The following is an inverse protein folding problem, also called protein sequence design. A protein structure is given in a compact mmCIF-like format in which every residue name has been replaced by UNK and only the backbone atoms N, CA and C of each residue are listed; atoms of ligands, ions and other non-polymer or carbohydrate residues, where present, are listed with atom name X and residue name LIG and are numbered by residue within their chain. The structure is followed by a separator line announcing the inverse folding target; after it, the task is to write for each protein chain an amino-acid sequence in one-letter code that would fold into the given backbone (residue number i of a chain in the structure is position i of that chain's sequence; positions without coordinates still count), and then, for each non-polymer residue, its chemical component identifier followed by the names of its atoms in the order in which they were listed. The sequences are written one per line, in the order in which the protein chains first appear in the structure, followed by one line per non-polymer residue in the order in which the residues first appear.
data_IF_511739891244
#
_entry.id   IF_511739891244
#
_cell.length_a   1.000
_cell.length_b   1.000
_cell.length_c   1.000
_cell.angle_alpha   90.00
_cell.angle_beta   90.00
_cell.angle_gamma   90.00
#
_symmetry.space_group_name_H-M   'P 1'
#
loop_
_entity.id
_entity.type
_entity.pdbx_description
1 polymer ?
#
# COMPACT_ATOMS: atom_id res chain seq x y z
N UNK A 1 12.23 -40.51 -66.88
CA UNK A 1 11.20 -39.39 -67.34
C UNK A 1 10.66 -39.14 -65.99
N UNK A 2 10.60 -38.56 -65.72
CA UNK A 2 9.55 -37.25 -64.38
C UNK A 2 9.02 -38.18 -63.28
N UNK A 3 8.87 -38.27 -62.43
CA UNK A 3 9.12 -36.59 -61.26
C UNK A 3 9.07 -36.27 -59.93
N UNK A 4 9.06 -35.57 -58.92
CA UNK A 4 9.74 -35.22 -57.84
C UNK A 4 8.41 -35.07 -56.96
N UNK A 5 8.74 -35.68 -55.45
CA UNK A 5 8.33 -35.36 -54.68
C UNK A 5 8.73 -35.80 -53.04
N UNK A 6 9.52 -35.61 -52.13
CA UNK A 6 9.09 -35.05 -50.90
C UNK A 6 8.94 -35.88 -49.82
N UNK A 7 9.82 -35.81 -48.97
CA UNK A 7 9.48 -35.23 -47.60
C UNK A 7 10.37 -35.01 -46.58
N UNK A 8 9.78 -33.83 -46.00
CA UNK A 8 10.89 -32.66 -45.54
C UNK A 8 11.35 -33.45 -43.34
N UNK A 9 12.53 -33.20 -43.89
CA UNK A 9 12.82 -33.44 -41.93
C UNK A 9 12.57 -32.23 -41.13
N UNK A 10 11.74 -32.18 -39.94
CA UNK A 10 11.47 -31.42 -39.54
C UNK A 10 12.66 -31.00 -38.31
N UNK A 11 13.28 -29.47 -38.56
CA UNK A 11 14.22 -29.21 -37.75
C UNK A 11 13.31 -28.44 -36.84
N UNK A 12 13.70 -29.11 -35.22
CA UNK A 12 13.21 -27.93 -34.20
C UNK A 12 13.46 -26.56 -34.56
N UNK A 13 12.74 -25.47 -34.45
CA UNK A 13 12.77 -24.41 -33.98
C UNK A 13 12.40 -24.20 -32.67
N UNK A 14 13.37 -24.02 -31.52
CA UNK A 14 13.02 -23.06 -29.78
C UNK A 14 12.81 -21.93 -30.59
N UNK A 15 11.50 -21.94 -30.31
CA UNK A 15 11.11 -20.25 -29.84
C UNK A 15 11.25 -20.00 -28.28
N UNK A 16 12.06 -19.30 -27.49
CA UNK A 16 11.96 -18.98 -26.29
C UNK A 16 11.36 -17.72 -26.92
N UNK A 17 10.69 -17.20 -26.63
CA UNK A 17 9.38 -16.00 -26.93
C UNK A 17 9.45 -15.55 -25.18
N UNK A 18 10.80 -14.58 -24.93
CA UNK A 18 10.80 -13.92 -23.81
C UNK A 18 10.18 -12.84 -24.04
N UNK A 19 8.66 -13.11 -23.85
CA UNK A 19 7.66 -11.96 -23.30
C UNK A 19 8.94 -10.78 -22.88
N UNK A 20 9.24 -9.80 -23.48
CA UNK A 20 10.21 -8.60 -23.65
C UNK A 20 8.98 -7.82 -22.99
N UNK A 21 8.47 -7.52 -21.92
CA UNK A 21 7.80 -6.77 -20.87
C UNK A 21 8.01 -5.23 -21.24
N UNK A 22 7.25 -4.66 -22.04
CA UNK A 22 7.72 -3.34 -22.57
C UNK A 22 7.35 -2.31 -21.45
N UNK A 23 7.89 -2.26 -20.64
CA UNK A 23 7.59 -1.01 -19.63
C UNK A 23 7.39 0.45 -20.45
N UNK A 24 6.17 0.89 -20.05
CA UNK A 24 5.56 2.00 -20.50
C UNK A 24 6.61 2.92 -19.84
N UNK A 25 7.12 3.85 -20.43
CA UNK A 25 8.09 5.36 -19.78
C UNK A 25 7.01 6.01 -19.10
N UNK A 26 7.84 5.74 -17.63
CA UNK A 26 6.68 7.35 -16.62
C UNK A 26 6.27 8.04 -17.38
N UNK A 27 4.56 8.37 -16.94
CA UNK A 27 4.14 10.12 -17.04
C UNK A 27 5.26 10.13 -16.56
N UNK A 28 5.66 11.74 -16.95
CA UNK A 28 6.10 12.62 -15.91
C UNK A 28 5.25 14.12 -15.63
N UNK A 29 3.79 14.39 -16.61
CA UNK A 29 2.57 14.96 -16.86
C UNK A 29 1.76 15.13 -15.85
N UNK A 30 1.83 14.50 -14.63
CA UNK A 30 0.83 14.24 -13.47
C UNK A 30 -0.29 15.18 -13.27
N UNK A 31 0.55 16.11 -12.49
CA UNK A 31 -0.24 17.49 -12.03
C UNK A 31 -0.77 18.90 -12.84
N UNK A 32 0.00 18.43 -14.08
CA UNK A 32 -0.45 20.09 -14.66
C UNK A 32 0.31 19.37 -16.29
N UNK A 33 -0.45 20.03 -17.54
CA UNK A 33 -0.41 19.40 -19.04
C UNK A 33 1.26 19.83 -19.23
N UNK A 34 1.75 20.78 -18.69
CA UNK A 34 2.55 21.15 -18.83
C UNK A 34 3.82 20.39 -17.86
N UNK A 35 4.77 19.72 -18.65
CA UNK A 35 5.74 18.63 -18.37
C UNK A 35 6.90 19.76 -17.94
N UNK A 36 6.86 21.02 -17.27
CA UNK A 36 8.03 21.49 -16.83
C UNK A 36 7.67 22.22 -15.71
N UNK A 37 6.43 21.93 -15.54
CA UNK A 37 5.49 22.78 -14.40
C UNK A 37 6.25 21.91 -12.99
N UNK A 38 6.48 23.22 -12.26
CA UNK A 38 7.36 22.97 -10.84
C UNK A 38 7.04 21.91 -10.38
N UNK A 39 5.19 21.32 -10.15
CA UNK A 39 4.84 20.08 -9.31
C UNK A 39 5.10 19.40 -10.40
N UNK A 40 5.21 18.89 -11.52
CA UNK A 40 5.38 17.99 -12.34
C UNK A 40 7.11 17.57 -11.90
N UNK A 41 8.13 18.57 -11.83
CA UNK A 41 9.10 18.53 -12.05
C UNK A 41 9.64 17.74 -10.88
N UNK A 42 9.15 17.81 -9.47
CA UNK A 42 8.82 17.95 -8.22
C UNK A 42 8.56 16.14 -7.89
N UNK A 43 7.21 15.72 -8.27
CA UNK A 43 6.93 14.48 -8.28
C UNK A 43 7.72 13.87 -9.17
N UNK A 44 8.22 14.11 -10.26
CA UNK A 44 8.93 12.89 -10.89
C UNK A 44 10.07 12.69 -10.48
N UNK A 45 11.07 14.01 -9.92
CA UNK A 45 12.05 13.81 -9.33
C UNK A 45 12.15 12.86 -8.28
N UNK A 46 11.05 12.35 -7.30
CA UNK A 46 10.73 12.02 -5.86
C UNK A 46 10.39 10.27 -6.30
N UNK A 47 9.60 10.09 -7.54
CA UNK A 47 8.56 9.22 -7.66
C UNK A 47 9.22 7.87 -9.14
N UNK A 48 10.26 9.10 -9.22
CA UNK A 48 10.66 7.95 -10.86
C UNK A 48 12.32 8.16 -10.52
N UNK A 49 12.50 6.34 -10.75
CA UNK A 49 13.79 6.12 -10.48
C UNK A 49 14.41 5.52 -11.92
N UNK A 50 15.96 5.53 -12.12
CA UNK A 50 16.58 4.99 -13.37
C UNK A 50 17.03 3.85 -12.62
N UNK A 51 17.21 2.91 -13.37
CA UNK A 51 18.35 1.76 -13.39
C UNK A 51 19.71 1.87 -13.92
N UNK A 52 20.86 1.60 -13.71
CA UNK A 52 22.06 1.60 -14.26
C UNK A 52 22.19 1.00 -15.79
N UNK A 53 20.81 1.09 -16.38
CA UNK A 53 20.70 0.79 -18.11
C UNK A 53 20.26 2.15 -18.52
N UNK A 54 20.10 3.17 -17.80
CA UNK A 54 18.90 4.39 -17.79
C UNK A 54 17.30 3.77 -17.71
N UNK A 55 16.91 2.59 -17.56
CA UNK A 55 15.23 2.11 -17.75
C UNK A 55 14.75 3.41 -16.48
N UNK A 56 13.81 3.79 -16.88
CA UNK A 56 13.10 4.92 -16.04
C UNK A 56 11.74 3.87 -15.43
N UNK A 57 11.51 4.20 -14.37
CA UNK A 57 10.39 3.20 -12.83
C UNK A 57 9.82 4.01 -12.10
N UNK A 58 8.23 3.91 -11.90
CA UNK A 58 7.86 4.84 -11.37
C UNK A 58 6.82 5.92 -11.84
N UNK A 59 6.91 7.01 -11.17
CA UNK A 59 6.06 7.81 -11.50
C UNK A 59 4.67 7.78 -10.64
N UNK A 60 3.35 7.13 -11.68
CA UNK A 60 2.25 7.27 -11.24
C UNK A 60 1.75 6.33 -10.32
N UNK A 61 2.84 5.94 -9.42
CA UNK A 61 3.03 4.75 -8.13
C UNK A 61 2.12 5.52 -7.13
N UNK A 62 1.64 4.94 -5.74
CA UNK A 62 0.96 5.16 -4.94
C UNK A 62 2.42 5.83 -3.90
N UNK A 63 2.88 4.76 -3.83
CA UNK A 63 4.57 5.18 -2.97
C UNK A 63 6.04 5.17 -3.82
N UNK A 64 6.80 6.23 -3.59
CA UNK A 64 7.82 6.60 -4.18
C UNK A 64 8.59 4.83 -3.84
N UNK A 65 9.72 4.54 -4.65
CA UNK A 65 10.89 3.65 -4.60
C UNK A 65 11.95 4.04 -3.73
N UNK A 66 11.84 4.10 -2.55
CA UNK A 66 12.67 4.15 -1.17
C UNK A 66 12.54 3.51 -0.71
N UNK A 67 14.11 3.12 0.20
CA UNK A 67 14.24 2.36 1.06
C UNK A 67 14.97 2.19 2.36
N UNK A 68 14.96 2.01 3.36
CA UNK A 68 15.79 2.13 4.67
C UNK A 68 17.42 2.29 4.10
N UNK A 69 17.91 1.35 3.33
CA UNK A 69 18.86 1.02 2.55
C UNK A 69 19.59 1.54 1.60
N UNK A 70 18.83 2.40 0.84
CA UNK A 70 18.95 4.19 0.25
C UNK A 70 19.80 4.49 0.71
N UNK A 71 21.73 4.90 -0.11
CA UNK A 71 22.55 5.53 0.00
C UNK A 71 22.79 7.15 -1.40
N UNK A 72 22.68 6.74 -2.21
CA UNK A 72 22.96 7.17 -3.34
C UNK A 72 21.60 8.13 -3.59
N UNK A 73 20.57 7.65 -3.92
CA UNK A 73 19.22 8.28 -4.95
C UNK A 73 18.80 9.28 -3.51
N UNK A 74 18.85 10.63 -4.07
CA UNK A 74 18.41 11.72 -3.19
C UNK A 74 19.30 12.14 -2.09
N UNK A 75 20.08 11.49 -1.62
CA UNK A 75 21.16 11.39 -0.52
C UNK A 75 22.76 12.12 -0.73
N UNK A 76 22.78 11.64 -2.24
CA UNK A 76 24.52 12.06 -3.04
C UNK A 76 24.09 13.05 -4.66
N UNK A 77 25.16 13.44 -4.01
CA UNK A 77 25.51 13.89 -5.87
C UNK A 77 24.17 14.90 -6.40
N UNK A 78 24.42 14.56 -7.95
CA UNK A 78 23.27 15.53 -8.62
C UNK A 78 21.54 15.55 -8.42
N UNK A 79 21.47 14.19 -7.79
CA UNK A 79 20.27 14.11 -7.94
C UNK A 79 19.66 14.80 -6.39
N UNK A 80 20.69 14.51 -5.52
CA UNK A 80 20.49 15.63 -3.71
C UNK A 80 19.91 17.70 -4.30
N UNK A 81 21.24 17.41 -5.04
CA UNK A 81 21.56 18.73 -5.23
C UNK A 81 20.40 19.25 -6.11
N UNK A 82 19.58 18.34 -7.15
CA UNK A 82 18.51 19.19 -7.97
C UNK A 82 17.14 19.30 -6.95
N UNK A 83 17.29 18.00 -5.69
CA UNK A 83 16.16 17.65 -4.78
C UNK A 83 16.08 19.21 -3.81
N UNK A 84 16.91 19.58 -3.56
CA UNK A 84 17.42 20.63 -2.57
C UNK A 84 16.79 21.85 -3.52
N UNK A 85 17.16 21.99 -4.75
CA UNK A 85 16.97 23.25 -5.67
C UNK A 85 15.47 23.56 -5.39
N UNK A 86 15.32 22.79 -6.08
CA UNK A 86 13.68 22.53 -6.56
C UNK A 86 13.03 22.38 -5.00
N UNK A 87 13.19 22.06 -4.61
CA UNK A 87 12.47 22.53 -2.90
C UNK A 87 12.47 23.60 -2.49
N UNK A 88 13.83 24.00 -2.63
CA UNK A 88 13.78 25.73 -2.32
C UNK A 88 13.00 26.58 -3.67
N UNK A 89 12.87 26.12 -4.86
CA UNK A 89 12.10 26.94 -5.64
C UNK A 89 10.79 26.86 -5.40
N UNK A 90 10.02 25.58 -4.93
CA UNK A 90 8.95 25.52 -4.65
C UNK A 90 8.48 26.34 -3.40
N UNK A 91 9.32 26.51 -1.98
CA UNK A 91 9.09 27.02 -1.15
C UNK A 91 9.40 28.99 -1.39
N UNK A 92 10.53 29.35 -1.82
CA UNK A 92 10.62 30.78 -1.97
C UNK A 92 9.96 31.28 -3.24
N UNK A 93 9.52 30.63 -4.32
CA UNK A 93 8.24 30.86 -5.38
C UNK A 93 7.29 30.43 -5.14
N UNK A 94 6.80 30.40 -4.46
CA UNK A 94 5.37 30.51 -3.90
C UNK A 94 4.65 29.30 -4.60
N UNK A 95 5.58 28.14 -4.92
CA UNK A 95 5.13 27.21 -5.81
C UNK A 95 4.12 26.00 -5.50
N UNK A 96 3.34 26.18 -4.27
CA UNK A 96 2.43 26.01 -3.52
C UNK A 96 1.21 26.39 -4.25
N UNK A 97 1.44 27.82 -4.79
CA UNK A 97 -0.10 28.29 -5.52
C UNK A 97 0.01 28.61 -6.57
N UNK A 98 0.98 27.92 -7.90
CA UNK A 98 0.47 27.28 -8.94
C UNK A 98 -0.28 26.54 -9.11
N UNK A 99 -1.11 25.69 -8.13
CA UNK A 99 -2.09 24.90 -8.59
C UNK A 99 -3.21 25.09 -6.79
N UNK A 100 -4.27 25.39 -7.56
CA UNK A 100 -5.36 25.49 -6.11
C UNK A 100 -6.39 24.46 -5.95
N UNK A 101 -6.28 23.92 -6.76
CA UNK A 101 -7.00 22.47 -6.20
C UNK A 101 -6.78 21.65 -5.48
N UNK A 102 -7.89 21.66 -4.63
CA UNK A 102 -7.44 20.67 -3.36
C UNK A 102 -6.96 19.12 -3.36
N UNK A 103 -7.64 18.68 -4.15
CA UNK A 103 -6.81 17.17 -4.75
C UNK A 103 -5.71 17.24 -5.19
N UNK A 104 -5.28 17.66 -5.84
CA UNK A 104 -3.60 17.56 -6.38
C UNK A 104 -2.97 18.21 -5.28
N UNK A 105 -3.55 19.03 -4.40
CA UNK A 105 -2.47 19.68 -3.47
C UNK A 105 -2.48 18.78 -2.39
N UNK A 106 -3.83 17.84 -1.67
CA UNK A 106 -4.08 16.51 -1.08
C UNK A 106 -2.52 15.45 -1.37
N UNK A 107 -2.70 15.22 -2.69
CA UNK A 107 -2.16 14.29 -3.47
C UNK A 107 -0.76 14.54 -3.29
N UNK A 108 0.06 15.78 -3.99
CA UNK A 108 1.25 16.26 -3.62
C UNK A 108 1.87 16.48 -2.48
N UNK A 109 1.15 16.86 -0.83
CA UNK A 109 1.35 16.82 -0.19
C UNK A 109 1.45 15.46 0.71
N UNK A 110 0.73 14.42 0.84
CA UNK A 110 0.65 12.73 0.66
C UNK A 110 2.43 12.52 0.19
N UNK A 111 2.43 12.64 -1.28
CA UNK A 111 3.48 12.51 -1.94
C UNK A 111 4.82 13.06 -1.16
N UNK A 112 5.21 14.22 -0.75
CA UNK A 112 6.29 14.83 0.29
C UNK A 112 6.01 14.46 1.40
N UNK A 113 5.20 13.88 1.99
CA UNK A 113 4.99 13.41 3.36
C UNK A 113 5.86 12.05 3.31
N UNK A 114 5.63 11.11 2.01
CA UNK A 114 6.27 9.72 2.24
C UNK A 114 7.88 9.96 1.87
N UNK A 115 7.98 11.13 1.68
CA UNK A 115 9.94 11.10 1.50
C UNK A 115 10.16 11.67 3.08
N UNK A 116 9.60 12.52 3.56
CA UNK A 116 9.73 13.02 4.56
C UNK A 116 10.20 12.01 6.47
N UNK A 117 9.17 11.15 5.77
CA UNK A 117 8.60 10.03 6.85
C UNK A 117 9.93 8.94 6.48
N UNK A 118 10.49 8.67 5.03
CA UNK A 118 11.54 7.64 4.30
C UNK A 118 12.68 8.56 5.12
N UNK A 119 12.98 9.72 4.92
CA UNK A 119 14.05 10.14 5.84
C UNK A 119 14.51 10.10 7.49
N UNK A 120 13.55 10.26 8.09
CA UNK A 120 13.28 10.14 9.33
C UNK A 120 13.21 8.37 10.11
N UNK A 121 13.02 7.57 8.95
CA UNK A 121 12.66 5.82 9.62
C UNK A 121 14.18 5.55 8.89
N UNK A 122 15.35 5.61 8.23
CA UNK A 122 16.21 4.82 7.79
C UNK A 122 16.95 4.09 8.96
N UNK A 123 17.07 4.52 9.78
CA UNK A 123 17.84 3.28 11.09
C UNK A 123 16.47 2.03 10.99
N UNK A 124 15.07 2.33 10.56
CA UNK A 124 14.32 1.08 11.02
C UNK A 124 14.12 0.20 9.63
N UNK A 125 14.57 -1.27 9.95
CA UNK A 125 13.91 -2.06 9.27
C UNK A 125 12.66 -2.17 8.93
N UNK A 126 11.94 -2.47 7.67
CA UNK A 126 10.87 -2.67 7.21
C UNK A 126 10.51 -4.39 8.05
N UNK A 127 9.38 -4.18 8.03
CA UNK A 127 8.73 -5.70 8.64
C UNK A 127 9.23 -7.02 7.79
N UNK A 128 9.45 -7.16 6.54
CA UNK A 128 9.56 -7.69 5.70
C UNK A 128 10.81 -7.45 4.64
N UNK A 129 11.66 -7.37 4.55
CA UNK A 129 12.90 -6.74 3.80
C UNK A 129 12.90 -5.14 4.19
N UNK A 130 13.76 -4.50 3.52
CA UNK A 130 14.63 -3.18 3.61
C UNK A 130 15.37 -2.92 4.84
N UNK A 131 16.73 -3.72 4.82
CA UNK A 131 17.63 -3.88 5.79
C UNK A 131 18.29 -2.64 6.21
N UNK A 132 18.29 -1.88 7.27
CA UNK A 132 19.13 -1.09 7.73
C UNK A 132 20.36 -1.81 7.90
N UNK A 133 20.94 -1.05 6.60
CA UNK A 133 22.65 -1.50 6.36
C UNK A 133 23.58 -0.34 7.39
N UNK A 134 24.46 -0.63 8.11
CA UNK A 134 25.62 0.52 8.50
C UNK A 134 26.05 1.31 7.53
N UNK A 135 26.03 1.01 6.08
CA UNK A 135 26.23 1.98 5.12
C UNK A 135 25.35 3.23 5.10
N UNK A 136 23.95 2.80 5.81
CA UNK A 136 23.52 4.48 5.64
C UNK A 136 23.55 4.90 6.53
N UNK A 137 24.71 5.03 7.67
CA UNK A 137 24.58 5.22 9.31
C UNK A 137 26.15 6.61 9.15
N UNK A 138 26.10 7.14 7.57
CA UNK A 138 27.22 8.37 7.83
C UNK A 138 26.84 9.81 8.24
N UNK A 139 27.54 10.71 8.67
CA UNK A 139 26.95 12.05 9.02
C UNK A 139 27.17 12.63 7.77
N UNK A 140 27.54 12.20 6.38
CA UNK A 140 27.31 13.26 5.06
C UNK A 140 25.33 12.84 5.15
N UNK A 141 25.16 11.57 5.14
CA UNK A 141 23.60 10.60 4.69
C UNK A 141 22.84 11.49 5.41
N UNK A 142 23.18 11.51 7.09
CA UNK A 142 22.41 12.57 8.02
C UNK A 142 22.18 13.89 7.73
N UNK A 143 23.13 14.32 7.35
CA UNK A 143 23.00 15.87 7.18
C UNK A 143 22.40 15.77 5.79
N UNK A 144 22.57 15.25 4.47
CA UNK A 144 21.93 15.16 3.43
C UNK A 144 19.87 15.06 3.94
N UNK A 145 19.91 13.42 4.77
CA UNK A 145 18.53 13.62 5.22
C UNK A 145 17.66 14.95 5.99
N UNK A 146 18.92 15.60 6.72
CA UNK A 146 18.29 16.87 7.62
C UNK A 146 17.71 17.83 6.58
N UNK A 147 19.32 17.84 5.49
CA UNK A 147 18.24 19.15 4.58
C UNK A 147 17.61 19.13 3.58
N UNK A 148 17.06 17.64 3.69
CA UNK A 148 15.46 17.74 3.24
C UNK A 148 14.67 17.29 4.19
N UNK A 149 14.41 17.29 4.78
CA UNK A 149 13.23 17.00 5.97
C UNK A 149 13.09 18.64 6.17
N UNK A 150 14.13 19.31 6.41
CA UNK A 150 13.60 21.06 7.04
C UNK A 150 12.61 21.78 5.64
N UNK A 151 12.95 21.03 4.47
CA UNK A 151 12.54 21.99 3.30
C UNK A 151 11.25 20.54 3.00
N UNK A 152 10.60 20.45 2.84
CA UNK A 152 9.69 18.82 2.52
C UNK A 152 8.60 19.20 4.18
N UNK A 153 9.52 19.46 5.08
CA UNK A 153 8.44 19.66 6.66
C UNK A 153 7.59 21.32 5.65
N UNK A 154 8.34 22.16 5.37
CA UNK A 154 7.67 23.66 4.94
C UNK A 154 7.09 23.59 3.83
N UNK A 155 7.54 22.65 2.98
CA UNK A 155 6.58 22.33 1.56
C UNK A 155 5.10 21.83 2.10
N UNK A 156 5.08 20.57 2.88
CA UNK A 156 4.02 20.14 3.24
C UNK A 156 3.05 21.15 4.04
N UNK A 157 3.55 21.96 5.12
CA UNK A 157 3.32 23.03 5.78
C UNK A 157 2.29 23.91 4.57
N UNK A 158 3.27 24.53 3.76
CA UNK A 158 2.43 25.20 2.20
C UNK A 158 1.30 24.86 1.70
N UNK A 159 1.40 23.38 1.30
CA UNK A 159 0.12 22.36 0.98
C UNK A 159 -0.73 22.33 1.78
N UNK A 160 -0.49 22.44 2.90
CA UNK A 160 -1.81 21.79 3.85
C UNK A 160 -3.40 21.99 3.66
N UNK A 161 -3.99 21.68 3.75
CA UNK A 161 -5.71 21.91 3.39
C UNK A 161 -6.11 22.29 4.64
N UNK A 162 -7.41 22.93 4.78
CA UNK A 162 -8.21 23.52 5.83
C UNK A 162 -9.37 21.93 5.42
N UNK A 163 -9.85 21.84 7.16
CA UNK A 163 -10.49 20.28 7.28
C UNK A 163 -11.60 20.11 6.36
N UNK A 164 -12.84 21.27 5.94
CA UNK A 164 -13.56 21.47 4.98
C UNK A 164 -13.13 20.73 3.73
N UNK A 165 -12.01 21.32 3.23
CA UNK A 165 -11.07 21.24 1.89
C UNK A 165 -11.20 19.81 2.17
N UNK A 166 -10.38 18.72 2.58
CA UNK A 166 -9.48 17.86 3.09
C UNK A 166 -10.78 16.76 3.28
N UNK A 167 -11.93 17.11 4.08
CA UNK A 167 -13.25 16.41 4.15
C UNK A 167 -14.18 16.21 2.28
N UNK A 168 -13.96 17.56 1.87
CA UNK A 168 -14.99 17.36 0.57
C UNK A 168 -14.15 16.70 -0.30
N UNK A 169 -12.73 16.57 -0.03
CA UNK A 169 -12.00 15.41 -1.33
C UNK A 169 -13.44 14.22 -2.21
N UNK A 170 -12.75 14.19 -3.41
CA UNK A 170 -13.50 13.31 -4.21
C UNK A 170 -13.65 11.78 -3.22
N UNK A 171 -14.66 11.20 -3.66
CA UNK A 171 -14.57 9.98 -2.73
C UNK A 171 -14.66 8.95 -4.49
N UNK A 172 -13.53 8.61 -4.57
CA UNK A 172 -12.78 7.78 -5.68
C UNK A 172 -13.08 6.30 -6.11
N UNK A 173 -13.64 6.06 -4.72
CA UNK A 173 -13.94 4.35 -4.68
C UNK A 173 -15.61 4.78 -4.98
N UNK A 174 -16.77 5.49 -4.60
CA UNK A 174 -17.57 5.23 -5.31
C UNK A 174 -17.71 5.55 -6.36
N UNK A 175 -16.98 6.36 -6.95
CA UNK A 175 -17.09 6.99 -8.64
C UNK A 175 -16.48 5.90 -9.44
N UNK A 176 -15.51 4.75 -8.84
CA UNK A 176 -14.94 3.35 -9.43
C UNK A 176 -16.34 2.49 -9.76
N UNK A 177 -17.01 2.22 -8.21
CA UNK A 177 -18.04 1.76 -8.52
C UNK A 177 -19.11 2.23 -9.12
N UNK A 178 -19.43 3.51 -9.26
CA UNK A 178 -20.50 4.20 -10.19
C UNK A 178 -20.20 3.89 -11.54
N UNK A 179 -18.89 3.96 -12.13
CA UNK A 179 -18.47 3.73 -13.79
C UNK A 179 -19.26 2.16 -13.94
N UNK A 180 -19.27 1.69 -13.42
CA UNK A 180 -19.72 0.11 -13.84
C UNK A 180 -18.59 -0.81 -14.71
N UNK A 181 -17.03 0.34 -14.84
CA UNK A 181 -16.29 -0.85 -15.70
C UNK A 181 -15.60 -2.13 -15.13
N UNK A 182 -16.17 -2.41 -13.71
CA UNK A 182 -15.68 -3.36 -12.97
C UNK A 182 -16.90 -4.27 -12.26
N UNK A 183 -17.00 -5.64 -12.17
CA UNK A 183 -17.91 -5.93 -11.41
C UNK A 183 -18.41 -6.38 -10.20
N UNK A 184 -19.11 -6.11 -9.37
CA UNK A 184 -19.98 -6.00 -8.41
C UNK A 184 -19.83 -6.77 -7.25
N UNK A 185 -19.81 -7.44 -7.71
CA UNK A 185 -19.70 -9.06 -6.74
C UNK A 185 -18.48 -10.08 -7.35
N UNK A 186 -17.87 -10.87 -6.85
CA UNK A 186 -17.10 -12.63 -7.59
C UNK A 186 -18.13 -12.88 -7.89
N UNK A 187 -17.74 -13.68 -9.47
CA UNK A 187 -18.11 -14.31 -10.02
C UNK A 187 -17.05 -15.73 -10.08
N UNK A 188 -17.22 -17.03 -9.52
CA UNK A 188 -15.97 -17.53 -10.07
C UNK A 188 -15.61 -18.19 -11.27
N UNK A 189 -17.02 -17.97 -12.15
CA UNK A 189 -16.94 -18.05 -13.46
C UNK A 189 -16.52 -17.23 -14.57
N UNK A 190 -16.24 -16.09 -14.02
CA UNK A 190 -15.11 -14.64 -14.66
C UNK A 190 -14.59 -14.54 -13.54
N UNK A 191 -13.72 -15.58 -13.29
CA UNK A 191 -12.76 -15.22 -11.80
C UNK A 191 -11.56 -14.08 -12.33
N UNK A 192 -11.10 -13.97 -13.55
CA UNK A 192 -10.05 -13.32 -14.37
C UNK A 192 -10.21 -11.82 -14.78
N UNK A 193 -11.82 -11.47 -14.59
CA UNK A 193 -12.73 -10.19 -14.66
C UNK A 193 -12.59 -9.62 -13.04
N UNK A 194 -11.87 -8.26 -13.11
CA UNK A 194 -11.91 -7.38 -12.05
C UNK A 194 -12.93 -7.46 -10.91
N UNK A 195 -13.47 -7.16 -9.84
CA UNK A 195 -14.66 -6.72 -8.87
C UNK A 195 -14.30 -5.64 -8.08
N UNK A 196 -15.39 -4.96 -8.06
CA UNK A 196 -15.36 -3.76 -7.40
C UNK A 196 -16.64 -3.64 -6.38
N UNK A 197 -16.65 -4.01 -4.72
CA UNK A 197 -17.83 -4.39 -4.31
C UNK A 197 -18.53 -3.26 -3.52
N UNK A 198 -19.64 -2.44 -4.33
CA UNK A 198 -20.33 -1.36 -3.81
C UNK A 198 -20.37 -1.18 -2.31
N UNK A 199 -20.21 -2.17 -1.30
CA UNK A 199 -20.90 -1.71 -0.07
C UNK A 199 -19.75 -2.10 0.78
N UNK A 200 -18.98 -2.44 -0.23
CA UNK A 200 -17.55 -2.17 0.83
C UNK A 200 -16.87 -1.13 1.96
N UNK A 201 -17.04 0.30 1.87
CA UNK A 201 -17.10 1.10 2.34
C UNK A 201 -17.60 1.84 3.04
N UNK A 202 -19.03 1.00 3.68
CA UNK A 202 -20.26 1.14 4.02
C UNK A 202 -20.41 0.42 5.74
N UNK A 203 -20.13 1.49 7.10
CA UNK A 203 -20.85 0.55 7.92
C UNK A 203 -22.41 -0.21 7.92
N UNK A 204 -22.74 -0.42 7.32
CA UNK A 204 -24.18 -1.05 7.10
C UNK A 204 -23.94 -2.00 5.61
N UNK A 205 -23.05 -1.96 5.25
CA UNK A 205 -23.05 -3.08 3.83
C UNK A 205 -22.85 -4.66 4.84
N UNK A 206 -22.45 -5.46 2.97
CA UNK A 206 -22.47 -6.65 3.81
C UNK A 206 -20.81 -7.20 4.34
N UNK A 207 -20.26 -6.38 3.87
CA UNK A 207 -18.61 -6.38 4.36
C UNK A 207 -18.34 -5.58 5.93
N UNK A 208 -17.83 -6.52 7.04
CA UNK A 208 -18.15 -6.33 8.37
C UNK A 208 -16.52 -5.60 8.14
N UNK A 209 -16.24 -4.57 8.59
CA UNK A 209 -14.70 -4.05 9.10
C UNK A 209 -14.44 -4.35 10.65
N UNK A 210 -13.17 -5.33 10.35
CA UNK A 210 -12.93 -6.44 11.59
C UNK A 210 -11.73 -5.76 12.15
N UNK A 211 -10.95 -6.05 13.54
CA UNK A 211 -9.69 -5.72 13.67
C UNK A 211 -9.49 -6.87 14.83
N UNK A 212 -7.96 -7.06 14.83
CA UNK A 212 -7.18 -7.77 16.13
C UNK A 212 -7.73 -7.55 17.92
N UNK A 213 -6.93 -8.57 18.28
CA UNK A 213 -7.06 -8.32 19.77
C UNK A 213 -6.30 -6.99 20.50
N UNK A 214 -5.56 -6.60 19.62
CA UNK A 214 -4.64 -5.25 20.13
C UNK A 214 -5.32 -4.28 19.50
N UNK A 215 -4.91 -3.17 21.04
CA UNK A 215 -5.54 -1.94 20.51
C UNK A 215 -5.02 -0.70 19.61
N UNK A 216 -4.15 -1.56 18.68
CA UNK A 216 -3.61 -0.23 17.40
C UNK A 216 -4.27 -1.13 16.38
N UNK A 217 -3.22 -0.72 15.08
CA UNK A 217 -4.15 -0.71 13.99
C UNK A 217 -4.72 -1.88 13.20
N UNK A 218 -5.66 -2.22 12.61
CA UNK A 218 -6.20 -3.45 12.25
C UNK A 218 -5.40 -4.63 11.53
N UNK A 219 -4.29 -3.49 10.50
CA UNK A 219 -3.32 -4.18 9.99
C UNK A 219 -1.89 -3.51 10.46
N UNK A 220 -1.31 -4.12 11.45
CA UNK A 220 -0.36 -3.21 11.93
C UNK A 220 1.01 -3.25 11.26
N UNK A 221 1.48 -4.47 10.01
CA UNK A 221 2.32 -4.77 9.65
C UNK A 221 2.61 -3.82 8.41
N UNK A 222 1.13 -3.70 7.74
CA UNK A 222 1.13 -2.80 6.60
C UNK A 222 0.93 -1.30 6.84
N UNK A 223 0.85 -1.03 8.26
CA UNK A 223 0.99 0.12 9.20
C UNK A 223 2.38 0.82 9.32
N UNK A 224 3.63 -0.22 9.85
CA UNK A 224 4.69 -0.37 9.40
C UNK A 224 5.51 0.13 8.53
N UNK A 225 5.29 -0.92 7.62
CA UNK A 225 5.68 -0.57 6.17
C UNK A 225 5.25 0.60 5.64
N UNK A 226 4.17 1.35 5.47
CA UNK A 226 3.89 2.74 5.03
C UNK A 226 4.08 4.00 6.27
N UNK A 227 4.33 3.58 6.99
CA UNK A 227 4.91 4.36 7.96
C UNK A 227 3.82 4.95 9.06
N UNK A 228 2.67 4.74 8.88
CA UNK A 228 1.13 5.03 9.24
C UNK A 228 0.93 6.73 8.57
N UNK A 229 1.15 6.62 7.33
CA UNK A 229 0.79 7.74 6.49
C UNK A 229 -0.82 7.59 6.60
N UNK A 230 -1.01 6.45 6.35
CA UNK A 230 -2.42 6.24 5.52
C UNK A 230 -2.63 4.95 6.46
N UNK A 231 -4.36 4.99 6.70
CA UNK A 231 -4.68 3.67 7.74
C UNK A 231 -5.38 2.71 6.66
N UNK A 232 -5.15 1.67 7.23
CA UNK A 232 -5.37 0.33 6.55
C UNK A 232 -6.61 -0.56 7.20
N UNK A 233 -7.73 -0.69 6.59
CA UNK A 233 -8.48 -0.77 6.91
C UNK A 233 -8.88 -2.69 6.30
N UNK A 234 -9.29 -3.43 7.45
CA UNK A 234 -9.72 -4.81 6.62
C UNK A 234 -11.15 -4.69 7.10
N UNK A 235 -11.54 -5.87 6.13
CA UNK A 235 -13.23 -6.15 5.88
C UNK A 235 -12.56 -7.87 5.79
N UNK A 236 -14.34 -8.10 6.54
CA UNK A 236 -14.63 -9.59 6.25
C UNK A 236 -15.75 -9.40 5.63
N UNK A 237 -16.27 -10.26 4.83
CA UNK A 237 -17.78 -10.83 4.23
C UNK A 237 -17.70 -12.26 4.11
N UNK A 238 -18.14 -12.99 4.56
CA UNK A 238 -18.59 -14.80 4.67
C UNK A 238 -19.31 -14.56 3.66
N UNK A 239 -19.70 -15.78 2.71
CA UNK A 239 -21.27 -16.24 2.15
C UNK A 239 -22.52 -16.01 3.32
N UNK A 240 -22.97 -15.07 2.34
CA UNK A 240 -24.78 -14.80 3.31
C UNK A 240 -24.38 -13.40 3.92
N UNK A 241 -23.28 -12.49 3.84
CA UNK A 241 -23.03 -11.55 4.29
C UNK A 241 -22.80 -10.75 5.29
N UNK A 242 -23.19 -9.63 6.44
CA UNK A 242 -22.97 -8.93 7.54
C UNK A 242 -23.54 -9.89 8.43
N UNK A 243 -24.99 -10.51 8.23
CA UNK A 243 -25.45 -11.28 9.34
C UNK A 243 -24.73 -12.82 9.43
N UNK A 244 -24.09 -13.41 8.71
CA UNK A 244 -23.44 -14.62 8.52
C UNK A 244 -22.09 -14.08 9.13
N UNK A 245 -21.40 -13.13 8.52
CA UNK A 245 -20.22 -12.43 9.09
C UNK A 245 -20.05 -12.03 10.52
N UNK A 246 -21.19 -11.43 11.04
CA UNK A 246 -21.02 -11.79 12.75
C UNK A 246 -20.95 -13.48 13.63
N UNK A 247 -22.47 -13.81 12.82
CA UNK A 247 -22.37 -15.20 13.97
C UNK A 247 -20.93 -15.73 13.51
N UNK A 248 -20.40 -15.76 12.25
CA UNK A 248 -18.95 -16.34 12.16
C UNK A 248 -18.11 -15.78 13.59
N UNK A 249 -17.89 -14.52 13.32
CA UNK A 249 -16.85 -13.70 14.66
C UNK A 249 -17.16 -13.87 15.78
N UNK A 250 -18.68 -13.97 16.18
CA UNK A 250 -18.54 -14.52 17.64
C UNK A 250 -18.70 -16.16 17.78
N UNK A 251 -18.84 -17.29 17.13
CA UNK A 251 -18.23 -18.40 17.03
C UNK A 251 -17.17 -18.52 17.19
N UNK A 252 -16.15 -17.92 16.38
CA UNK A 252 -14.85 -17.51 16.21
C UNK A 252 -13.91 -17.26 17.95
N UNK A 253 -14.89 -16.22 18.36
CA UNK A 253 -14.27 -15.42 19.53
C UNK A 253 -14.60 -16.29 20.66
N UNK A 254 -15.90 -16.84 20.71
CA UNK A 254 -16.38 -17.67 21.70
C UNK A 254 -15.13 -18.85 22.20
N UNK A 255 -15.09 -19.68 20.57
CA UNK A 255 -14.27 -20.74 20.69
C UNK A 255 -12.74 -20.31 21.28
N UNK A 256 -12.49 -19.37 20.95
CA UNK A 256 -10.97 -18.74 20.86
C UNK A 256 -10.98 -18.59 23.09
N UNK A 257 -11.76 -17.68 23.29
CA UNK A 257 -11.85 -17.28 24.24
C UNK A 257 -12.18 -18.77 25.31
N UNK A 258 -11.97 -19.55 25.32
CA UNK A 258 -12.08 -21.07 25.61
C UNK A 258 -10.58 -21.24 26.63
N UNK A 259 -10.58 -21.37 27.79
CA UNK A 259 -9.65 -21.84 28.54
C UNK A 259 -9.60 -23.30 28.26
N UNK A 260 -8.55 -23.72 27.69
CA UNK A 260 -8.17 -25.19 27.58
C UNK A 260 -8.32 -25.48 28.96
N UNK A 261 -8.72 -26.47 29.41
CA UNK A 261 -8.41 -26.80 30.82
C UNK A 261 -7.40 -28.27 30.65
N UNK A 262 -7.01 -28.94 29.27
CA UNK A 262 -6.10 -30.17 29.36
C UNK A 262 -5.47 -29.47 27.75
N UNK A 263 -3.90 -30.07 27.68
CA UNK A 263 -3.52 -29.81 26.57
C UNK A 263 -3.96 -30.91 25.80
N UNK A 264 -4.72 -31.89 25.65
CA UNK A 264 -4.89 -32.93 24.88
C UNK A 264 -6.61 -32.31 24.28
N UNK A 265 -7.39 -30.99 24.46
CA UNK A 265 -8.87 -31.34 23.98
C UNK A 265 -8.57 -29.91 23.31
N UNK A 266 -7.97 -30.08 21.75
CA UNK A 266 -7.31 -28.63 20.84
C UNK A 266 -8.55 -29.12 20.24
N UNK A 267 -9.61 -28.82 20.22
CA UNK A 267 -11.03 -28.43 19.04
C UNK A 267 -10.61 -27.71 18.26
N UNK A 268 -10.62 -27.81 17.31
CA UNK A 268 -9.84 -27.37 15.50
C UNK A 268 -10.78 -25.72 15.91
N UNK A 269 -9.89 -24.93 15.61
CA UNK A 269 -11.09 -23.72 15.73
C UNK A 269 -11.84 -23.12 14.16
N UNK A 270 -13.15 -23.11 14.80
CA UNK A 270 -13.73 -22.39 13.40
C UNK A 270 -13.69 -22.18 12.13
N UNK A 271 -13.82 -22.77 11.01
CA UNK A 271 -12.99 -21.92 10.29
C UNK A 271 -13.96 -21.60 9.78
N UNK A 272 -13.91 -20.19 8.15
CA UNK A 272 -14.67 -19.55 7.98
C UNK A 272 -15.28 -20.43 6.75
N UNK A 273 -16.38 -20.50 6.06
CA UNK A 273 -16.76 -21.06 4.78
C UNK A 273 -16.09 -20.87 3.45
N UNK A 274 -16.02 -21.94 2.41
CA UNK A 274 -15.47 -21.80 0.72
C UNK A 274 -16.71 -20.30 0.39
N UNK A 275 -15.87 -18.93 -0.61
CA UNK A 275 -16.33 -18.13 -1.08
C UNK A 275 -16.22 -16.86 0.42
N UNK A 276 -15.90 -17.48 1.62
CA UNK A 276 -15.55 -16.23 1.74
C UNK A 276 -14.36 -14.83 1.43
N UNK A 277 -14.68 -13.60 1.75
CA UNK A 277 -13.82 -12.88 1.22
C UNK A 277 -13.18 -11.52 2.08
N UNK A 278 -11.65 -11.14 1.54
CA UNK A 278 -11.21 -10.47 3.13
C UNK A 278 -10.77 -9.31 2.06
N UNK A 279 -10.84 -8.05 2.69
CA UNK A 279 -10.72 -6.85 1.66
C UNK A 279 -9.40 -6.05 3.05
N UNK A 280 -8.57 -5.77 1.91
CA UNK A 280 -7.75 -4.56 2.46
C UNK A 280 -7.87 -3.09 1.85
N UNK A 281 -8.17 -2.13 2.66
CA UNK A 281 -8.36 -0.82 2.07
C UNK A 281 -7.18 0.61 2.15
N UNK A 282 -6.36 0.81 1.70
CA UNK A 282 -5.72 1.86 2.16
C UNK A 282 -6.53 3.40 2.14
N UNK A 283 -6.44 4.08 2.77
CA UNK A 283 -7.27 5.81 2.69
C UNK A 283 -5.79 6.67 2.71
N UNK A 284 -6.52 7.67 1.85
CA UNK A 284 -4.99 8.58 2.38
C UNK A 284 -5.53 9.65 3.11
N UNK A 285 -4.59 9.20 4.41
CA UNK A 285 -4.47 10.73 5.08
C UNK A 285 -3.68 12.37 4.50
N UNK A 286 -4.48 13.26 5.33
CA UNK A 286 -3.65 14.52 4.75
C UNK A 286 -3.01 15.10 6.26
N UNK A 287 -1.99 15.93 5.86
CA UNK A 287 -1.96 17.15 7.21
C UNK A 287 -2.28 18.17 7.16
N UNK A 288 -3.53 18.64 8.13
CA UNK A 288 -4.50 19.95 7.44
C UNK A 288 -3.69 21.15 8.06
N UNK A 289 -4.12 22.34 7.87
CA UNK A 289 -3.61 23.51 8.31
C UNK A 289 -3.00 23.91 10.35
N UNK A 290 -4.27 23.49 10.87
CA UNK A 290 -3.72 23.24 12.27
C UNK A 290 -2.74 22.36 13.05
N UNK A 291 -2.66 21.24 11.74
CA UNK A 291 -1.30 20.68 11.69
C UNK A 291 -1.88 19.04 12.13
N UNK A 292 -3.40 18.58 12.19
CA UNK A 292 -3.83 17.39 12.87
C UNK A 292 -3.69 16.34 11.24
N UNK A 293 -3.63 15.57 11.60
CA UNK A 293 -3.77 14.48 10.84
C UNK A 293 -5.25 14.11 10.82
N UNK A 294 -5.93 14.21 9.20
CA UNK A 294 -6.89 14.10 8.52
C UNK A 294 -7.20 12.87 8.23
N UNK A 295 -8.17 11.95 7.74
CA UNK A 295 -8.13 10.72 6.87
C UNK A 295 -9.48 11.31 5.50
N UNK A 296 -8.90 11.35 4.72
CA UNK A 296 -9.86 11.75 3.33
C UNK A 296 -10.87 10.88 3.01
N UNK A 297 -11.65 11.01 2.49
CA UNK A 297 -12.18 10.20 1.37
C UNK A 297 -11.36 9.37 0.43
N UNK A 298 -10.67 9.53 -0.08
CA UNK A 298 -9.61 8.95 -0.85
C UNK A 298 -9.23 7.63 -0.82
N UNK A 299 -9.25 6.84 -1.72
CA UNK A 299 -9.06 4.97 -1.38
C UNK A 299 -7.25 5.27 -2.34
N UNK A 300 -6.37 4.70 -1.65
CA UNK A 300 -5.02 4.67 -2.43
C UNK A 300 -5.03 3.19 -2.92
N UNK A 301 -5.00 2.09 -2.42
CA UNK A 301 -5.32 0.92 -2.31
C UNK A 301 -6.43 -0.16 -2.09
N UNK A 302 -7.03 -1.02 -2.97
CA UNK A 302 -8.28 -2.18 -3.11
C UNK A 302 -7.39 -3.36 -2.95
N UNK A 303 -7.01 -4.29 -1.90
CA UNK A 303 -6.58 -5.52 -2.17
C UNK A 303 -8.23 -6.22 -1.99
N UNK A 304 -8.57 -7.19 -2.42
CA UNK A 304 -9.56 -8.36 -2.37
C UNK A 304 -8.93 -9.77 -2.21
N UNK A 305 -9.69 -10.67 -1.69
CA UNK A 305 -9.24 -11.84 -1.47
C UNK A 305 -10.09 -12.90 -1.58
N UNK A 306 -10.65 -13.48 -2.51
CA UNK A 306 -11.55 -14.74 -2.58
C UNK A 306 -11.16 -16.44 -2.01
N UNK A 307 -11.34 -16.73 -0.74
CA UNK A 307 -11.11 -18.15 -0.53
C UNK A 307 -12.21 -19.16 -1.29
N UNK A 308 -11.43 -19.46 -2.47
CA UNK A 308 -11.42 -21.03 -3.14
C UNK A 308 -11.86 -22.04 -2.42
N UNK A 309 -10.78 -22.47 -1.45
CA UNK A 309 -10.72 -23.73 -0.71
C UNK A 309 -10.47 -23.49 0.90
N UNK A 310 -10.70 -24.04 1.57
CA UNK A 310 -10.67 -23.38 3.26
C UNK A 310 -10.77 -24.92 4.07
N UNK A 311 -9.70 -24.92 4.37
CA UNK A 311 -8.91 -26.23 4.93
C UNK A 311 -7.18 -26.37 5.88
N UNK A 312 -7.02 -26.78 6.38
CA UNK A 312 -5.93 -27.25 7.23
C UNK A 312 -4.93 -27.99 6.15
N UNK A 313 -5.49 -28.67 5.18
CA UNK A 313 -4.71 -29.71 4.68
C UNK A 313 -4.06 -29.47 2.98
N UNK A 314 -4.72 -27.49 3.10
CA UNK A 314 -4.50 -26.63 1.42
C UNK A 314 -2.53 -26.60 1.25
N UNK A 315 -2.42 -27.18 0.29
CA UNK A 315 -0.69 -26.94 -0.18
C UNK A 315 -0.54 -26.26 -1.18
N UNK A 316 -1.41 -26.02 -2.19
CA UNK A 316 -1.41 -24.96 -2.99
C UNK A 316 -2.30 -23.67 -2.50
N UNK A 317 -1.58 -22.78 -2.26
CA UNK A 317 -1.82 -21.74 -1.60
C UNK A 317 -2.34 -20.59 -2.66
N UNK A 318 -2.08 -20.66 -4.01
CA UNK A 318 -2.48 -19.79 -5.11
C UNK A 318 -3.43 -20.49 -6.00
N UNK A 319 -3.78 -22.04 -6.05
CA UNK A 319 -5.41 -22.32 -6.20
C UNK A 319 -6.26 -22.03 -5.10
N UNK A 320 -6.00 -21.73 -3.73
CA UNK A 320 -6.95 -21.70 -2.60
C UNK A 320 -7.36 -20.35 -2.83
N UNK A 321 -7.65 -19.41 -3.67
CA UNK A 321 -7.71 -17.87 -3.56
C UNK A 321 -7.59 -16.94 -4.67
N UNK A 322 -8.41 -16.49 -4.94
CA UNK A 322 -8.37 -15.48 -6.14
C UNK A 322 -7.67 -13.77 -5.62
N UNK A 323 -7.17 -13.24 -6.00
CA UNK A 323 -6.87 -12.13 -5.18
C UNK A 323 -6.55 -10.53 -6.34
N UNK A 324 -7.31 -9.90 -6.31
CA UNK A 324 -7.35 -8.20 -6.33
C UNK A 324 -6.55 -7.67 -5.95
N UNK A 325 -6.66 -6.55 -6.68
CA UNK A 325 -5.51 -5.14 -6.55
C UNK A 325 -5.99 -4.18 -7.25
N UNK A 326 -6.35 -3.36 -6.70
CA UNK A 326 -6.64 -1.79 -7.18
C UNK A 326 -5.69 -0.86 -6.54
N UNK A 327 -5.29 0.21 -7.45
CA UNK A 327 -3.74 1.18 -6.71
C UNK A 327 -4.47 2.63 -7.42
N UNK A 328 -4.74 3.31 -7.24
CA UNK A 328 -4.50 4.96 -7.28
C UNK A 328 -3.84 5.17 -8.59
N UNK A 329 -4.24 5.82 -9.51
CA UNK A 329 -3.37 6.20 -10.92
C UNK A 329 -3.99 7.88 -10.84
N UNK A 330 -3.24 8.63 -10.54
CA UNK A 330 -3.19 10.26 -10.12
C UNK A 330 -3.57 10.50 -11.54
N UNK A 331 -3.33 10.54 -12.55
CA UNK A 331 -3.67 11.05 -14.17
C UNK A 331 -5.19 10.77 -14.54
N UNK A 332 -5.64 9.07 -14.01
CA UNK A 332 -6.79 9.40 -14.20
C UNK A 332 -8.16 9.71 -12.93
N UNK A 333 -7.16 9.59 -11.97
CA UNK A 333 -7.89 10.52 -10.37
C UNK A 333 -8.44 11.88 -11.31
N UNK A 334 -6.60 12.86 -11.69
CA UNK A 334 -7.56 14.19 -11.51
C UNK A 334 -8.12 14.38 -12.85
N UNK A 335 -8.62 13.37 -13.51
CA UNK A 335 -9.19 13.04 -15.09
C UNK A 335 -10.41 12.86 -14.81
N UNK A 336 -10.88 12.12 -13.12
CA UNK A 336 -12.21 11.70 -13.33
C UNK A 336 -12.38 10.32 -14.08
N UNK A 337 -11.39 9.62 -14.39
CA UNK A 337 -11.69 8.37 -15.41
C UNK A 337 -11.98 7.34 -14.04
N UNK A 338 -13.10 6.70 -14.00
CA UNK A 338 -13.04 5.73 -13.29
C UNK A 338 -12.62 5.94 -11.80
N UNK A 339 -12.83 7.22 -11.31
CA UNK A 339 -12.39 7.73 -9.78
C UNK A 339 -10.91 7.45 -9.47
N UNK A 340 -9.95 7.10 -11.32
CA UNK A 340 -8.72 6.44 -10.57
C UNK A 340 -8.29 5.40 -9.70
N UNK A 341 -9.08 4.89 -9.49
CA UNK A 341 -8.63 3.39 -9.22
C UNK A 341 -8.25 2.40 -10.64
N UNK A 342 -7.03 1.99 -10.67
CA UNK A 342 -6.86 0.77 -11.80
C UNK A 342 -6.35 -0.58 -11.38
N UNK A 343 -6.46 -1.62 -12.30
CA UNK A 343 -6.74 -2.81 -11.36
C UNK A 343 -5.05 -2.96 -11.83
N UNK A 344 -4.39 -3.72 -10.83
CA UNK A 344 -3.35 -4.22 -11.39
C UNK A 344 -2.92 -5.52 -12.03
N UNK A 345 -1.79 -5.89 -12.57
CA UNK A 345 -2.13 -7.00 -13.83
C UNK A 345 -0.97 -7.88 -12.83
N UNK A 346 -1.59 -9.25 -13.38
CA UNK A 346 -1.61 -10.14 -12.35
C UNK A 346 0.22 -10.68 -12.32
N UNK A 347 1.07 -10.28 -13.25
CA UNK A 347 2.21 -10.39 -13.38
C UNK A 347 2.91 -8.91 -13.22
N UNK A 348 2.80 -8.08 -12.47
CA UNK A 348 2.84 -6.34 -12.85
C UNK A 348 4.29 -7.30 -11.58
N UNK A 349 5.27 -6.26 -11.54
CA UNK A 349 6.25 -5.96 -10.75
C UNK A 349 6.27 -5.02 -10.67
N UNK A 350 5.70 -3.73 -10.82
CA UNK A 350 5.30 -2.64 -10.69
C UNK A 350 4.98 -1.96 -9.30
N UNK A 351 5.65 -1.25 -8.46
CA UNK A 351 4.94 -0.82 -7.63
C UNK A 351 5.79 -1.64 -5.54
N UNK A 352 5.63 -0.99 -4.77
CA UNK A 352 5.91 -2.09 -3.59
C UNK A 352 4.96 -2.41 -3.16
N UNK A 353 4.74 -3.40 -2.72
CA UNK A 353 3.62 -4.25 -2.67
C UNK A 353 4.84 -5.45 -1.41
N UNK A 354 4.81 -4.69 -0.32
CA UNK A 354 5.52 -5.61 0.86
C UNK A 354 6.87 -6.17 0.21
N UNK A 355 7.19 -5.41 -0.68
CA UNK A 355 8.60 -6.15 -1.54
C UNK A 355 9.65 -6.97 -0.25
N UNK A 356 10.15 -8.20 -0.43
CA UNK A 356 11.22 -8.53 0.50
C UNK A 356 12.59 -7.96 -0.14
N UNK A 357 12.72 -6.83 -0.79
CA UNK A 357 13.75 -6.57 -1.68
C UNK A 357 14.37 -4.96 -0.49
N UNK A 358 15.37 -5.16 -0.67
CA UNK A 358 16.18 -3.39 -0.19
C UNK A 358 16.12 -2.82 -1.76
N UNK A 359 17.06 -1.80 -1.66
CA UNK A 359 17.26 -1.17 -2.89
C UNK A 359 18.10 -1.62 -4.25
N UNK A 360 17.31 -1.88 -5.01
CA UNK A 360 17.40 -3.00 -5.67
C UNK A 360 18.23 -2.22 -7.47
N UNK A 361 17.72 -0.70 -7.53
CA UNK A 361 18.20 0.03 -7.87
C UNK A 361 19.81 0.45 -7.85
N UNK A 362 20.28 0.27 -6.38
CA UNK A 362 21.49 0.47 -5.86
C UNK A 362 22.07 -0.89 -5.87
N UNK A 363 21.19 -1.94 -5.84
CA UNK A 363 22.04 -3.20 -5.67
C UNK A 363 20.95 -4.25 -6.48
N UNK A 364 21.57 -4.59 -7.61
CA UNK A 364 20.53 -5.40 -8.61
C UNK A 364 20.52 -6.65 -8.39
N UNK A 365 21.44 -6.84 -7.18
CA UNK A 365 20.95 -8.56 -6.65
C UNK A 365 19.75 -9.12 -6.17
N UNK A 366 19.40 -7.52 -5.73
CA UNK A 366 18.20 -8.00 -4.91
C UNK A 366 16.75 -7.29 -5.56
N UNK A 367 16.77 -7.58 -7.23
CA UNK A 367 15.98 -7.27 -7.82
C UNK A 367 14.92 -8.43 -7.55
N UNK A 368 13.26 -8.16 -7.37
CA UNK A 368 12.49 -8.85 -7.10
C UNK A 368 12.01 -10.36 -8.41
N UNK A 369 12.00 -11.37 -8.31
CA UNK A 369 11.82 -12.07 -8.79
C UNK A 369 10.16 -12.91 -8.83
N UNK A 370 8.99 -11.86 -8.28
CA UNK A 370 7.77 -12.07 -8.26
C UNK A 370 7.06 -10.83 -8.73
N UNK A 371 5.73 -10.92 -8.94
CA UNK A 371 4.88 -10.14 -9.12
C UNK A 371 4.10 -9.55 -7.78
N UNK A 372 3.66 -8.77 -8.03
CA UNK A 372 2.91 -7.87 -6.99
C UNK A 372 1.89 -8.63 -5.97
N UNK A 373 1.28 -9.49 -7.00
CA UNK A 373 0.27 -10.12 -6.24
C UNK A 373 0.50 -11.03 -6.18
N UNK A 374 1.83 -11.56 -6.17
CA UNK A 374 2.38 -13.07 -5.78
C UNK A 374 2.80 -12.26 -3.81
N UNK A 375 3.10 -11.58 -3.48
CA UNK A 375 4.29 -10.81 -2.57
C UNK A 375 2.79 -10.90 -1.29
N UNK A 376 1.37 -10.67 -1.45
CA UNK A 376 0.23 -10.91 -1.20
C UNK A 376 -0.21 -12.11 -0.83
N UNK A 377 0.26 -13.32 -1.60
CA UNK A 377 -0.20 -14.91 -1.48
C UNK A 377 1.08 -15.06 -0.45
N UNK A 378 2.08 -14.82 -0.76
CA UNK A 378 3.22 -15.45 0.41
C UNK A 378 3.55 -15.15 1.55
N UNK A 379 2.78 -13.62 2.25
CA UNK A 379 2.52 -13.53 3.63
C UNK A 379 1.11 -13.97 4.08
N UNK A 380 0.09 -14.10 3.55
CA UNK A 380 -0.69 -14.58 3.71
C UNK A 380 -1.08 -15.95 3.57
N UNK A 381 -0.33 -16.94 2.73
CA UNK A 381 -0.41 -18.06 2.71
C UNK A 381 0.00 -18.75 3.87
N UNK A 382 0.91 -18.54 5.01
CA UNK A 382 1.11 -19.22 6.37
C UNK A 382 0.16 -19.77 7.19
N UNK A 383 -0.64 -19.50 7.10
CA UNK A 383 -2.31 -20.07 7.33
C UNK A 383 -2.78 -21.60 6.47
N UNK A 384 -2.47 -21.13 5.13
CA UNK A 384 -3.66 -21.77 3.82
C UNK A 384 -4.94 -21.40 3.96
N UNK A 385 -6.20 -21.89 3.58
CA UNK A 385 -7.52 -21.21 3.41
C UNK A 385 -8.01 -21.31 4.55
N UNK A 386 -7.45 -20.92 5.68
CA UNK A 386 -7.77 -21.00 7.09
C UNK A 386 -8.15 -19.51 7.95
N UNK A 387 -8.51 -19.84 9.24
CA UNK A 387 -8.71 -18.36 10.01
C UNK A 387 -7.16 -17.92 9.91
N UNK A 388 -6.23 -18.57 10.16
CA UNK A 388 -4.49 -18.07 10.29
C UNK A 388 -4.22 -17.39 9.09
N UNK A 389 -4.75 -17.57 7.93
CA UNK A 389 -4.46 -16.43 7.33
C UNK A 389 -4.84 -14.91 7.18
N UNK A 390 -6.04 -14.97 8.25
CA UNK A 390 -6.45 -13.49 8.37
C UNK A 390 -5.43 -12.99 9.82
N UNK A 391 -4.47 -12.26 9.16
CA UNK A 391 -3.29 -11.49 9.78
C UNK A 391 -3.66 -10.43 11.25
N UNK A 392 -4.71 -10.15 10.91
CA UNK A 392 -5.67 -9.00 11.90
C UNK A 392 -6.20 -9.89 13.04
N UNK A 393 -6.37 -11.39 12.91
CA UNK A 393 -6.75 -12.63 13.89
C UNK A 393 -5.41 -12.91 14.20
N UNK A 394 -4.24 -13.53 13.36
CA UNK A 394 -3.25 -14.40 13.87
C UNK A 394 -1.85 -12.98 14.18
N UNK A 395 -2.23 -11.89 15.08
CA UNK A 395 -1.45 -10.87 15.25
C UNK A 395 0.17 -11.42 16.21
N UNK A 396 -0.06 -12.85 17.06
CA UNK A 396 1.03 -12.74 17.83
C UNK A 396 2.19 -13.49 16.94
N UNK A 397 1.91 -13.69 15.88
CA UNK A 397 3.11 -14.60 15.38
C UNK A 397 3.57 -13.18 14.25
N UNK A 398 3.24 -12.36 13.87
CA UNK A 398 3.66 -10.97 13.11
C UNK A 398 4.02 -9.78 13.59
N UNK A 399 3.35 -9.40 15.22
CA UNK A 399 3.11 -7.77 15.95
C UNK A 399 4.24 -8.53 16.94
N UNK A 400 5.25 -7.53 16.90
CA UNK A 400 6.26 -8.09 18.48
C UNK A 400 5.04 -7.82 19.32
N UNK A 401 4.47 -6.91 20.03
CA UNK A 401 3.75 -6.56 20.64
C UNK A 401 2.90 -7.65 21.22
N UNK A 402 2.24 -8.78 20.29
CA UNK A 402 1.52 -9.80 20.61
C UNK A 402 2.47 -11.02 20.72
N UNK A 403 3.85 -11.24 20.39
CA UNK A 403 4.55 -11.78 20.47
C UNK A 403 4.32 -12.91 22.03
N UNK A 404 3.81 -12.65 22.93
CA UNK A 404 3.45 -13.12 24.00
C UNK A 404 2.08 -13.40 24.54
N UNK A 405 1.27 -13.05 23.85
CA UNK A 405 -0.46 -12.96 23.62
C UNK A 405 -0.47 -14.93 23.71
N UNK A 406 -1.31 -15.14 24.96
CA UNK A 406 -2.06 -16.84 24.49
C UNK A 406 -2.82 -16.64 23.54
N UNK A 407 -3.06 -17.60 22.82
CA UNK A 407 -3.57 -17.83 22.19
C UNK A 407 -5.26 -17.75 22.19
N UNK A 408 -5.56 -18.05 23.77
CA UNK A 408 -7.50 -17.64 24.09
C UNK A 408 -7.33 -16.62 24.41
N UNK A 409 -6.25 -15.27 23.85
CA UNK A 409 -6.60 -14.02 24.09
C UNK A 409 -6.63 -13.36 22.22
N UNK A 410 -6.56 -14.29 21.47
CA UNK A 410 -6.79 -14.06 20.12
C UNK A 410 -8.26 -13.46 19.96
N UNK A 411 -8.45 -12.36 19.02
CA UNK A 411 -9.69 -11.81 18.64
C UNK A 411 -9.74 -11.56 17.38
N UNK A 412 -10.89 -11.74 16.72
CA UNK A 412 -10.94 -11.34 15.62
C UNK A 412 -12.12 -10.39 15.81
N UNK A 413 -12.37 -9.16 15.68
CA UNK A 413 -13.67 -8.10 16.44
C UNK A 413 -14.38 -7.46 15.35
N UNK A 414 -15.28 -7.19 15.11
CA UNK A 414 -16.08 -6.11 14.54
C UNK A 414 -15.50 -4.81 14.93
N UNK A 415 -15.58 -3.76 14.19
CA UNK A 415 -15.51 -2.43 14.62
C UNK A 415 -16.47 -1.34 13.47
N UNK A 416 -16.44 -0.04 13.08
CA UNK A 416 -16.67 0.87 12.93
C UNK A 416 -15.16 1.47 12.31
N UNK A 417 -15.33 1.99 10.57
CA UNK A 417 -14.32 2.10 9.63
C UNK A 417 -13.82 3.42 10.41
N UNK A 418 -14.57 4.68 11.39
CA UNK A 418 -14.06 5.85 11.63
C UNK A 418 -13.40 5.31 13.01
N UNK A 419 -13.62 4.44 13.69
CA UNK A 419 -12.74 4.16 15.05
C UNK A 419 -11.53 3.66 14.69
N UNK A 420 -11.53 2.89 13.35
CA UNK A 420 -9.99 2.05 13.34
C UNK A 420 -9.03 3.56 12.31
N UNK A 421 -9.62 4.31 11.53
CA UNK A 421 -9.19 5.55 11.12
C UNK A 421 -8.27 6.40 12.59
N UNK A 422 -9.25 6.06 13.87
CA UNK A 422 -8.92 7.15 14.70
C UNK A 422 -7.62 6.44 15.45
N UNK A 423 -7.70 5.09 15.41
CA UNK A 423 -6.84 4.22 15.62
C UNK A 423 -5.19 4.35 14.75
N UNK A 424 -5.12 4.37 13.81
CA UNK A 424 -4.12 4.52 12.72
C UNK A 424 -3.59 5.81 13.28
N UNK A 425 -4.30 7.46 13.47
CA UNK A 425 -4.18 8.34 13.59
C UNK A 425 -3.22 8.17 15.05
N UNK A 426 -3.81 8.08 16.25
CA UNK A 426 -3.25 7.85 17.23
C UNK A 426 -2.23 6.83 17.33
N UNK A 427 -1.97 5.80 16.53
CA UNK A 427 -0.61 4.89 16.34
C UNK A 427 0.44 6.14 15.48
N UNK A 428 -0.21 6.96 14.58
CA UNK A 428 1.12 7.67 14.07
C UNK A 428 1.33 9.03 15.30
N UNK A 429 0.60 9.38 15.72
CA UNK A 429 0.90 10.40 16.77
C UNK A 429 1.68 10.00 17.48
N UNK A 430 2.17 8.72 18.18
CA UNK A 430 3.12 8.22 18.89
C UNK A 430 4.41 8.01 18.58
N UNK A 431 4.71 8.48 17.12
CA UNK A 431 5.60 7.63 16.10
C UNK A 431 6.72 9.30 16.06
N UNK A 432 8.15 8.85 16.46
CA UNK A 432 9.05 9.64 16.41
C UNK A 432 8.80 10.42 15.00
N UNK A 433 8.81 10.26 13.85
CA UNK A 433 8.79 10.79 12.32
C UNK A 433 7.46 11.66 12.52
N UNK A 434 6.83 11.19 13.18
CA UNK A 434 5.57 12.07 13.60
C UNK A 434 5.91 13.27 14.15
N UNK A 435 6.25 13.48 15.65
CA UNK A 435 6.89 14.61 16.61
C UNK A 435 8.49 14.98 15.48
N UNK A 436 8.94 14.79 14.91
CA UNK A 436 9.94 15.35 14.46
C UNK A 436 9.54 16.58 13.12
N UNK A 437 8.18 15.98 12.28
CA UNK A 437 7.68 16.53 11.31
C UNK A 437 6.81 18.14 12.31
N UNK A 438 6.58 17.70 13.56
CA UNK A 438 5.54 18.83 13.90
C UNK A 438 6.97 19.68 14.73
N UNK A 439 8.02 19.54 14.95
CA UNK A 439 9.10 20.17 15.77
C UNK A 439 9.66 21.52 14.65
N UNK A 440 9.85 20.90 13.09
CA UNK A 440 10.63 20.81 12.35
C UNK A 440 9.44 22.39 11.48
N UNK A 441 8.16 21.83 11.67
CA UNK A 441 7.18 22.71 11.46
C UNK A 441 7.09 23.78 12.20
N UNK A 442 6.54 23.82 13.44
CA UNK A 442 6.74 24.94 14.87
C UNK A 442 7.94 25.80 14.44
N UNK A 443 9.39 25.58 14.39
CA UNK A 443 10.33 25.82 14.15
C UNK A 443 10.58 26.95 13.20
N UNK A 444 10.20 26.66 11.93
CA UNK A 444 9.91 27.69 10.88
C UNK A 444 8.78 28.54 10.98
N UNK A 445 7.65 28.24 11.48
CA UNK A 445 7.14 28.88 11.89
C UNK A 445 6.98 30.42 12.90
N UNK A 446 8.35 30.34 13.64
CA UNK A 446 8.95 31.34 14.39
C UNK A 446 9.65 31.48 13.93
N UNK A 447 10.28 30.99 12.25
CA UNK A 447 11.22 32.24 12.35
C UNK A 447 11.19 32.87 10.78
#
# INVERSE_FOLDING_TARGET
MRLICSFLTLCFFCCDSSANDVHDAPDCAIFDPDKNHLWNRLHSLFFVREDKQGNKFGGDLVDPYLWPSTTEFLLKGNTHSKAITLLDDFIKGNGHQLISNPLKRAVLQHDLWSIFDWTANFDKGLPFGGVSTPLAHSQELNDSRKALRRRLSKAIDLLALDESDALALINNYSLAVSSKTYLNAFDESESDKHFLPSSLLSDKGDWVCVRGALQGPSAPVHMRYYGGRSPFLVFLNVPGGRLETFKYLNLLNQSTARKSSEATDKKPLPQFPKGTSVALVRKMSVITKTGNILVSPLVQTVQIRVYNQVGEDIKDHNACQTVYKFVLNRKDLFASVNGGLKPVKKNSIEGLSLIYSSDYFENERLKPNGSVMKSCIDCHSCGGGTVHSIFTYKQDDWVPEAAGMSLNKLRLLPTRILEEQKRAISWKYKRHDWGLLQGWIETISKS
#
